data_IF_968138039323
#
_entry.id   IF_968138039323
#
_cell.length_a   1.000
_cell.length_b   1.000
_cell.length_c   1.000
_cell.angle_alpha   90.00
_cell.angle_beta   90.00
_cell.angle_gamma   90.00
#
_symmetry.space_group_name_H-M   'P 1'
#
loop_
_entity.id
_entity.type
_entity.pdbx_description
1 polymer ?
#
# COMPACT_ATOMS: atom_id res chain seq x y z
N UNK A 1 0.84 -27.21 59.59
CA UNK A 1 1.98 -27.07 58.15
C UNK A 1 2.03 -27.46 57.09
N UNK A 2 1.18 -28.63 56.75
CA UNK A 2 1.44 -29.19 55.53
C UNK A 2 0.46 -29.12 54.89
N UNK A 3 -0.72 -28.90 54.68
CA UNK A 3 -1.57 -28.54 53.51
C UNK A 3 -1.58 -26.82 52.72
N UNK A 4 0.03 -26.46 52.93
CA UNK A 4 -0.27 -24.66 52.26
C UNK A 4 0.82 -25.30 51.32
N UNK A 5 1.48 -26.44 51.10
CA UNK A 5 2.38 -26.75 49.75
C UNK A 5 1.54 -27.24 48.21
N UNK A 6 0.76 -27.76 48.86
CA UNK A 6 -0.10 -28.43 47.55
C UNK A 6 -0.96 -27.29 46.55
N UNK A 7 -1.35 -25.73 47.35
CA UNK A 7 -2.16 -25.35 46.53
C UNK A 7 -1.68 -24.04 45.33
N UNK A 8 -0.33 -24.24 45.89
CA UNK A 8 0.63 -23.75 44.57
C UNK A 8 1.14 -24.77 43.86
N UNK A 9 1.58 -25.83 44.26
CA UNK A 9 1.63 -26.40 42.73
C UNK A 9 0.87 -27.15 41.67
N UNK A 10 -0.62 -26.58 41.93
CA UNK A 10 -2.03 -26.83 41.07
C UNK A 10 -2.02 -25.02 40.06
N UNK A 11 -1.91 -24.02 41.14
CA UNK A 11 -2.56 -22.87 40.32
C UNK A 11 -1.17 -22.59 39.50
N UNK A 12 0.20 -22.33 40.00
CA UNK A 12 0.79 -21.67 38.78
C UNK A 12 1.15 -22.75 37.93
N UNK A 13 0.63 -23.63 37.48
CA UNK A 13 0.93 -24.27 35.89
C UNK A 13 -0.67 -23.86 35.22
N UNK A 14 -1.49 -23.44 35.88
CA UNK A 14 -2.81 -22.91 34.63
C UNK A 14 -2.74 -21.40 34.59
N UNK A 15 -1.79 -20.59 36.06
CA UNK A 15 -1.66 -19.25 35.42
C UNK A 15 0.10 -18.83 34.41
N UNK A 16 0.45 -19.85 34.19
CA UNK A 16 1.55 -19.87 33.60
C UNK A 16 1.03 -20.23 31.84
N UNK A 17 -0.22 -21.13 31.60
CA UNK A 17 -0.59 -21.77 30.57
C UNK A 17 -1.47 -20.56 29.93
N UNK A 18 -1.90 -19.82 31.10
CA UNK A 18 -2.77 -18.94 30.54
C UNK A 18 -2.37 -17.42 30.08
N UNK A 19 -1.14 -17.11 30.97
CA UNK A 19 -0.28 -15.85 30.08
C UNK A 19 0.53 -16.40 28.90
N UNK A 20 0.49 -17.17 28.71
CA UNK A 20 1.54 -17.71 27.81
C UNK A 20 0.37 -18.01 25.85
N UNK A 21 -1.19 -18.13 26.39
CA UNK A 21 -2.01 -18.03 25.95
C UNK A 21 -1.80 -16.61 25.29
N UNK A 22 -2.36 -15.72 26.28
CA UNK A 22 -2.44 -14.15 25.95
C UNK A 22 -1.04 -13.80 24.79
N UNK A 23 -0.01 -13.99 25.50
CA UNK A 23 1.16 -14.09 24.65
C UNK A 23 1.44 -14.24 23.27
N UNK A 24 0.79 -15.34 23.27
CA UNK A 24 0.65 -16.08 21.69
C UNK A 24 -0.30 -15.51 20.76
N UNK A 25 -1.72 -15.11 21.26
CA UNK A 25 -2.46 -14.20 20.73
C UNK A 25 -1.68 -12.88 20.09
N UNK A 26 -1.02 -12.43 21.09
CA UNK A 26 -0.60 -10.74 20.84
C UNK A 26 0.41 -11.44 19.59
N UNK A 27 1.38 -11.90 19.70
CA UNK A 27 2.18 -12.49 18.65
C UNK A 27 1.45 -12.82 17.64
N UNK A 28 0.42 -13.55 17.82
CA UNK A 28 -0.27 -13.99 16.19
C UNK A 28 -0.98 -12.73 15.85
N UNK A 29 -1.32 -11.67 16.47
CA UNK A 29 -1.86 -10.30 16.04
C UNK A 29 -0.72 -9.49 15.38
N UNK A 30 0.33 -9.32 15.83
CA UNK A 30 0.92 -8.61 15.97
C UNK A 30 1.73 -8.75 13.91
N UNK A 31 1.82 -10.24 13.89
CA UNK A 31 2.63 -10.83 12.78
C UNK A 31 1.47 -10.85 12.14
N UNK A 32 0.43 -10.77 11.74
CA UNK A 32 -0.44 -10.92 10.73
C UNK A 32 -0.89 -9.01 10.63
N UNK A 33 -0.89 -8.73 11.37
CA UNK A 33 -0.56 -6.88 10.98
C UNK A 33 0.29 -6.43 10.45
N UNK A 34 2.21 -7.00 10.97
CA UNK A 34 3.16 -6.70 10.10
C UNK A 34 3.00 -7.32 8.49
N UNK A 35 1.86 -8.59 8.52
CA UNK A 35 2.26 -9.29 7.42
C UNK A 35 1.51 -8.65 6.23
N UNK A 36 0.15 -8.19 6.96
CA UNK A 36 -0.75 -7.01 6.29
C UNK A 36 -0.17 -5.69 5.60
N UNK A 37 0.75 -4.96 6.46
CA UNK A 37 1.83 -3.93 6.05
C UNK A 37 2.79 -4.01 4.85
N UNK A 38 3.44 -5.58 5.21
CA UNK A 38 4.33 -6.20 4.40
C UNK A 38 3.94 -5.99 3.14
N UNK A 39 2.98 -7.00 2.95
CA UNK A 39 2.25 -7.66 1.35
C UNK A 39 1.78 -5.88 0.59
N UNK A 40 1.41 -5.07 1.60
CA UNK A 40 0.64 -3.78 1.19
C UNK A 40 1.99 -2.65 0.05
N UNK A 41 3.02 -2.75 0.62
CA UNK A 41 3.69 -2.01 0.79
C UNK A 41 4.84 -2.78 -0.51
N UNK A 42 4.81 -3.87 -0.52
CA UNK A 42 5.57 -5.01 -1.78
C UNK A 42 4.44 -5.24 -2.88
N UNK A 43 3.04 -4.90 -3.24
CA UNK A 43 2.09 -4.58 -3.82
C UNK A 43 2.54 -3.09 -4.31
N UNK A 44 2.77 -2.19 -3.45
CA UNK A 44 3.07 -0.84 -3.92
C UNK A 44 3.94 -0.53 -4.79
N UNK A 45 5.19 -0.86 -4.19
CA UNK A 45 6.45 -1.26 -4.54
C UNK A 45 6.66 -1.83 -6.23
N UNK A 46 5.71 -3.24 -6.47
CA UNK A 46 5.35 -3.90 -8.01
C UNK A 46 4.56 -2.64 -8.86
N UNK A 47 3.40 -2.13 -8.26
CA UNK A 47 2.99 -1.11 -8.89
C UNK A 47 4.08 -0.21 -9.61
N UNK A 48 3.99 0.74 -8.42
CA UNK A 48 5.28 1.51 -9.30
C UNK A 48 6.17 1.11 -10.34
N UNK A 49 6.91 0.02 -10.40
CA UNK A 49 7.71 0.07 -11.09
C UNK A 49 7.33 -0.59 -12.95
N UNK A 50 6.27 -1.56 -12.30
CA UNK A 50 5.50 -1.95 -13.59
C UNK A 50 4.86 -1.12 -14.14
N UNK A 51 4.18 0.22 -13.82
CA UNK A 51 3.71 1.51 -14.33
C UNK A 51 4.86 2.31 -15.12
N UNK A 52 5.83 2.34 -14.30
CA UNK A 52 6.80 3.66 -14.50
C UNK A 52 7.47 3.13 -15.50
N UNK A 53 8.26 1.61 -15.51
CA UNK A 53 8.20 0.59 -17.13
C UNK A 53 7.48 0.65 -18.05
N UNK A 54 6.34 0.95 -17.97
CA UNK A 54 5.37 1.27 -19.00
C UNK A 54 5.43 2.75 -20.14
N UNK A 55 5.28 3.98 -18.56
CA UNK A 55 5.47 5.01 -18.86
C UNK A 55 6.81 4.96 -19.95
N UNK A 56 7.92 4.45 -19.55
CA UNK A 56 9.48 5.27 -20.38
C UNK A 56 8.96 4.39 -21.06
N UNK A 57 8.97 3.02 -21.58
CA UNK A 57 8.38 2.09 -22.82
C UNK A 57 7.35 3.06 -23.99
N UNK A 58 6.00 3.09 -23.22
CA UNK A 58 5.35 4.64 -24.02
C UNK A 58 5.75 5.63 -24.57
N UNK A 59 6.82 6.65 -23.83
CA UNK A 59 7.52 7.65 -23.89
C UNK A 59 8.83 7.73 -24.87
N UNK A 60 9.51 6.75 -24.76
CA UNK A 60 11.10 5.98 -26.00
C UNK A 60 9.91 5.45 -26.82
N UNK A 61 8.87 4.94 -27.20
CA UNK A 61 8.41 4.94 -28.59
C UNK A 61 8.12 6.41 -29.27
N UNK A 62 7.31 7.19 -28.63
CA UNK A 62 6.74 8.41 -28.70
C UNK A 62 7.95 9.44 -29.16
N UNK A 63 8.94 9.40 -28.38
CA UNK A 63 10.90 10.02 -28.90
C UNK A 63 10.97 9.65 -29.82
N UNK A 64 10.98 8.62 -30.32
CA UNK A 64 11.19 7.84 -31.54
C UNK A 64 10.67 8.14 -32.55
N UNK A 65 9.23 7.86 -32.48
CA UNK A 65 8.50 8.70 -33.72
C UNK A 65 8.38 10.01 -33.98
N UNK A 66 9.06 10.92 -32.95
CA UNK A 66 9.17 12.28 -33.07
C UNK A 66 10.81 12.62 -33.71
N UNK A 67 11.61 11.80 -33.41
CA UNK A 67 12.71 12.03 -34.00
C UNK A 67 13.08 11.55 -35.31
N UNK A 68 12.46 10.86 -35.93
CA UNK A 68 11.38 9.96 -36.79
C UNK A 68 11.54 10.91 -38.01
N UNK A 69 10.45 11.82 -37.71
CA UNK A 69 9.15 13.02 -38.03
C UNK A 69 10.76 14.27 -38.42
N UNK A 70 11.09 14.51 -36.73
CA UNK A 70 12.00 15.93 -37.05
C UNK A 70 13.29 15.70 -38.41
N UNK A 71 13.47 14.15 -38.13
CA UNK A 71 15.14 14.03 -38.92
C UNK A 71 14.30 13.55 -40.15
N UNK A 72 13.02 12.97 -40.67
CA UNK A 72 12.68 13.14 -42.34
C UNK A 72 12.45 14.67 -42.96
N UNK A 73 12.23 15.88 -42.22
CA UNK A 73 12.08 17.16 -42.41
C UNK A 73 13.57 17.74 -42.80
N UNK A 74 14.31 16.94 -41.30
CA UNK A 74 16.20 17.68 -41.81
C UNK A 74 16.72 17.16 -43.19
N UNK A 75 16.47 16.07 -43.39
CA UNK A 75 16.56 16.11 -44.49
C UNK A 75 16.49 16.17 -45.99
N UNK A 76 14.73 16.68 -46.13
CA UNK A 76 13.98 17.24 -46.91
C UNK A 76 14.91 18.46 -47.37
N UNK A 77 15.22 18.98 -46.01
CA UNK A 77 15.78 20.93 -46.11
C UNK A 77 17.04 20.53 -46.44
N UNK A 78 17.58 19.39 -45.96
CA UNK A 78 19.39 19.20 -46.00
C UNK A 78 19.17 19.05 -48.13
N UNK A 79 18.58 17.90 -48.60
CA UNK A 79 18.62 17.79 -49.86
C UNK A 79 18.09 19.47 -50.69
N UNK A 80 17.43 19.82 -50.57
CA UNK A 80 17.59 20.91 -51.10
C UNK A 80 18.38 21.81 -50.92
N UNK A 81 19.17 22.17 -49.95
CA UNK A 81 20.30 22.72 -49.86
C UNK A 81 21.68 22.20 -50.77
N UNK A 82 21.04 21.05 -50.64
CA UNK A 82 22.33 20.71 -51.20
C UNK A 82 22.28 20.45 -52.77
N UNK A 83 20.62 20.12 -53.63
CA UNK A 83 20.67 20.51 -54.89
C UNK A 83 20.53 22.34 -55.18
N UNK A 84 20.40 23.27 -54.17
CA UNK A 84 20.32 24.82 -54.56
C UNK A 84 21.72 24.90 -54.31
N UNK A 85 22.36 24.52 -53.78
CA UNK A 85 24.29 24.41 -53.64
C UNK A 85 25.11 23.84 -55.21
N UNK A 86 24.45 22.70 -55.91
CA UNK A 86 25.00 21.99 -56.77
C UNK A 86 25.07 23.52 -58.02
N UNK A 87 23.29 23.48 -57.86
CA UNK A 87 22.95 24.29 -59.14
C UNK A 87 23.24 25.66 -59.26
N UNK A 88 23.76 26.35 -57.79
CA UNK A 88 24.37 27.66 -58.16
C UNK A 88 26.08 27.50 -58.62
N UNK A 89 26.65 26.77 -57.84
CA UNK A 89 28.05 26.16 -58.48
C UNK A 89 28.28 26.13 -59.46
N UNK A 90 27.78 25.22 -60.19
CA UNK A 90 27.67 24.87 -61.80
C UNK A 90 27.08 25.81 -62.69
N UNK A 91 26.06 26.77 -62.56
CA UNK A 91 25.47 27.88 -63.14
C UNK A 91 26.08 29.23 -62.62
N UNK A 92 26.58 29.59 -61.74
CA UNK A 92 27.05 30.70 -61.07
C UNK A 92 25.65 31.50 -60.54
N UNK A 93 24.33 30.99 -60.64
CA UNK A 93 22.94 31.15 -60.34
C UNK A 93 21.98 30.49 -59.84
N UNK A 94 21.14 30.99 -59.39
CA UNK A 94 19.78 30.19 -58.50
C UNK A 94 18.82 31.30 -59.33
N UNK A 95 17.73 31.43 -60.01
CA UNK A 95 17.04 31.73 -60.09
C UNK A 95 15.71 32.35 -59.53
N UNK A 96 15.29 33.67 -58.54
CA UNK A 96 14.08 33.86 -58.38
C UNK A 96 12.77 32.89 -58.23
N UNK A 97 12.43 32.01 -59.30
CA UNK A 97 11.58 31.24 -59.91
C UNK A 97 11.80 30.16 -59.97
N UNK A 98 12.83 29.67 -59.63
CA UNK A 98 13.25 28.27 -59.24
C UNK A 98 13.25 28.52 -57.87
N UNK A 99 13.65 29.20 -56.57
CA UNK A 99 13.44 28.93 -55.46
C UNK A 99 11.71 29.11 -54.64
N UNK A 100 11.20 29.94 -55.53
CA UNK A 100 9.67 30.07 -55.43
C UNK A 100 9.07 28.57 -55.72
N UNK A 101 9.27 27.91 -56.64
CA UNK A 101 9.12 26.27 -57.43
C UNK A 101 8.98 25.36 -55.86
N UNK A 102 10.47 25.73 -55.61
CA UNK A 102 10.89 24.50 -54.72
C UNK A 102 10.06 24.67 -53.28
N UNK A 103 9.98 26.20 -53.04
CA UNK A 103 9.33 26.28 -51.53
C UNK A 103 8.10 25.83 -51.52
N UNK A 104 6.91 26.24 -53.05
CA UNK A 104 5.71 25.30 -53.27
C UNK A 104 5.40 23.94 -53.70
N UNK A 105 6.76 23.29 -53.77
CA UNK A 105 7.04 21.99 -54.29
C UNK A 105 6.94 21.07 -53.07
N UNK A 106 7.98 21.57 -51.82
CA UNK A 106 8.62 20.64 -50.77
C UNK A 106 7.33 21.02 -49.73
N UNK A 107 6.72 20.34 -49.23
CA UNK A 107 5.67 20.70 -48.09
C UNK A 107 6.11 20.58 -46.49
N UNK A 108 7.58 21.28 -46.28
CA UNK A 108 8.75 21.55 -45.31
C UNK A 108 7.89 23.06 -44.51
N UNK A 109 8.59 22.86 -43.32
CA UNK A 109 8.40 24.34 -42.49
C UNK A 109 9.31 25.57 -42.70
N UNK A 110 9.31 25.93 -44.21
CA UNK A 110 10.47 26.63 -44.54
C UNK A 110 9.72 28.20 -44.86
N UNK A 111 9.85 29.22 -44.43
CA UNK A 111 9.45 30.27 -44.22
C UNK A 111 10.05 30.98 -45.33
N UNK A 112 11.40 30.91 -45.94
CA UNK A 112 12.23 31.68 -46.82
C UNK A 112 13.51 30.97 -47.13
N UNK A 113 13.57 31.19 -48.36
CA UNK A 113 15.05 30.75 -48.84
C UNK A 113 15.74 31.74 -49.38
N UNK A 114 16.71 31.61 -49.13
CA UNK A 114 17.80 33.01 -49.53
C UNK A 114 19.14 32.72 -49.93
N UNK A 115 19.82 33.44 -51.25
CA UNK A 115 20.94 33.18 -51.61
C UNK A 115 22.53 34.49 -50.77
N UNK A 116 23.07 34.42 -50.63
CA UNK A 116 23.98 35.30 -49.65
C UNK A 116 24.90 35.66 -50.48
N UNK A 117 25.71 36.49 -51.02
CA UNK A 117 27.28 36.86 -51.59
C UNK A 117 28.28 36.58 -50.87
N UNK A 118 29.07 36.93 -51.24
CA UNK A 118 30.56 36.76 -50.49
C UNK A 118 30.92 38.17 -49.17
N UNK A 119 30.02 38.97 -49.20
CA UNK A 119 29.85 40.29 -48.83
C UNK A 119 29.02 40.02 -48.02
N UNK A 120 27.91 38.97 -47.46
CA UNK A 120 27.13 39.02 -46.60
C UNK A 120 25.65 39.26 -47.04
N UNK A 121 25.63 39.78 -48.19
CA UNK A 121 24.20 40.12 -48.55
C UNK A 121 23.21 39.26 -49.73
N UNK A 122 22.09 39.78 -49.31
CA UNK A 122 21.14 38.40 -50.09
C UNK A 122 20.94 39.13 -51.22
N UNK A 123 21.37 38.20 -52.36
CA UNK A 123 21.19 38.90 -53.79
C UNK A 123 19.87 38.26 -54.42
N UNK A 124 19.38 37.36 -53.46
CA UNK A 124 18.13 36.23 -54.26
C UNK A 124 17.07 35.90 -52.97
N UNK A 125 15.60 35.97 -52.96
CA UNK A 125 15.41 35.55 -51.68
C UNK A 125 13.89 35.59 -52.02
N UNK A 126 13.40 34.08 -51.74
CA UNK A 126 11.26 33.91 -51.74
C UNK A 126 10.89 34.75 -50.77
N UNK A 127 11.27 35.54 -50.63
CA UNK A 127 10.98 36.85 -49.38
C UNK A 127 11.01 38.15 -49.56
N UNK A 128 10.55 38.66 -50.80
CA UNK A 128 11.02 40.04 -51.24
C UNK A 128 11.48 41.22 -49.89
N UNK A 129 11.25 41.44 -49.18
CA UNK A 129 11.52 42.15 -47.78
C UNK A 129 12.96 41.94 -47.35
N UNK A 130 13.42 40.73 -47.89
CA UNK A 130 14.67 40.54 -47.04
C UNK A 130 16.00 40.84 -48.33
N UNK A 131 15.56 41.03 -49.88
CA UNK A 131 16.93 41.26 -50.71
C UNK A 131 17.14 42.96 -50.60
N UNK A 132 18.64 42.64 -50.41
CA UNK A 132 19.70 43.61 -50.08
C UNK A 132 19.95 43.69 -48.30
N UNK A 133 19.27 42.75 -48.21
CA UNK A 133 19.84 42.81 -46.46
C UNK A 133 21.24 42.22 -46.43
N UNK A 134 21.84 43.41 -45.57
CA UNK A 134 23.20 42.17 -45.14
C UNK A 134 22.84 41.86 -43.92
N UNK A 135 23.35 40.60 -43.92
CA UNK A 135 23.28 39.42 -42.92
C UNK A 135 24.81 38.81 -42.22
N UNK A 136 25.89 39.65 -42.79
CA UNK A 136 27.35 39.24 -42.42
C UNK A 136 27.57 39.03 -40.65
N UNK A 137 26.62 39.22 -40.21
CA UNK A 137 26.90 39.48 -38.68
C UNK A 137 26.28 37.95 -38.36
N UNK A 138 25.26 37.46 -38.89
CA UNK A 138 24.98 36.40 -38.41
C UNK A 138 25.60 34.79 -38.33
N UNK A 139 25.49 34.27 -37.25
CA UNK A 139 25.87 33.07 -37.04
C UNK A 139 26.61 32.03 -37.60
N UNK A 140 26.12 32.01 -38.94
CA UNK A 140 25.90 30.87 -39.60
C UNK A 140 26.89 31.40 -40.75
N UNK A 141 26.93 32.66 -41.05
CA UNK A 141 27.84 33.66 -42.28
C UNK A 141 29.42 33.90 -41.85
N UNK A 142 29.36 33.92 -40.24
CA UNK A 142 30.41 33.94 -39.36
C UNK A 142 31.30 33.08 -39.77
N UNK A 143 30.47 31.64 -39.17
CA UNK A 143 31.08 30.35 -39.18
C UNK A 143 31.46 29.75 -40.20
N UNK A 144 30.66 30.14 -41.98
CA UNK A 144 31.36 30.08 -42.98
C UNK A 144 32.70 30.91 -43.37
N UNK A 145 32.95 31.76 -42.77
CA UNK A 145 33.97 32.77 -43.39
C UNK A 145 35.26 32.03 -42.50
N UNK A 146 35.36 31.66 -41.56
CA UNK A 146 36.23 30.73 -40.29
C UNK A 146 36.50 29.17 -41.46
N UNK A 147 35.57 28.58 -41.87
CA UNK A 147 35.71 27.14 -41.85
C UNK A 147 35.18 26.90 -43.06
N UNK A 148 35.42 25.89 -43.99
CA UNK A 148 34.28 25.27 -44.49
C UNK A 148 33.93 24.53 -44.25
N UNK A 149 32.62 24.18 -44.06
CA UNK A 149 31.78 23.02 -43.49
C UNK A 149 31.08 22.30 -44.50
N UNK A 150 30.90 21.39 -44.95
CA UNK A 150 30.40 20.61 -45.90
C UNK A 150 29.29 19.74 -45.39
N UNK A 151 28.94 19.79 -43.97
CA UNK A 151 27.64 19.53 -43.79
C UNK A 151 26.77 21.03 -43.30
N UNK A 152 25.40 20.67 -43.23
CA UNK A 152 24.78 22.00 -42.99
C UNK A 152 25.03 22.80 -41.42
N UNK A 153 24.85 24.00 -41.50
CA UNK A 153 25.36 24.60 -40.40
C UNK A 153 23.25 25.03 -40.12
N UNK A 154 23.33 24.56 -38.18
CA UNK A 154 22.41 24.75 -37.78
C UNK A 154 22.43 25.90 -36.58
N UNK A 155 21.53 26.98 -37.25
CA UNK A 155 22.12 28.10 -36.80
C UNK A 155 21.33 28.06 -35.43
N UNK A 156 21.48 29.02 -33.95
CA UNK A 156 20.50 29.29 -32.49
C UNK A 156 18.98 30.27 -33.55
N UNK A 157 17.91 29.79 -32.71
CA UNK A 157 16.75 30.48 -33.04
C UNK A 157 17.01 31.83 -33.10
N UNK A 158 16.29 32.66 -33.74
CA UNK A 158 16.92 34.19 -33.72
C UNK A 158 15.61 35.11 -34.27
N UNK A 159 14.88 36.20 -33.97
CA UNK A 159 13.52 36.77 -34.59
C UNK A 159 14.32 37.42 -35.63
N UNK A 160 13.55 36.79 -36.95
CA UNK A 160 13.73 37.51 -38.04
C UNK A 160 13.61 38.95 -38.26
N UNK A 161 14.47 39.21 -39.10
CA UNK A 161 14.65 41.07 -39.19
C UNK A 161 13.52 41.56 -39.84
N UNK A 162 13.34 40.82 -40.96
CA UNK A 162 11.96 41.02 -42.01
C UNK A 162 10.50 40.27 -41.53
N UNK A 163 10.39 39.18 -40.89
CA UNK A 163 9.65 38.40 -40.35
C UNK A 163 9.04 38.76 -39.21
N UNK A 164 9.61 39.28 -38.08
CA UNK A 164 9.48 39.60 -36.93
C UNK A 164 8.80 38.39 -36.10
N UNK A 165 9.04 37.07 -36.61
CA UNK A 165 8.91 35.49 -36.05
C UNK A 165 10.30 35.52 -35.64
N UNK A 166 9.86 34.03 -34.68
CA UNK A 166 10.96 33.09 -34.25
C UNK A 166 11.46 32.23 -35.54
N UNK A 167 12.61 32.21 -35.89
CA UNK A 167 13.26 31.16 -37.39
C UNK A 167 14.62 30.53 -36.31
N UNK A 168 14.80 29.68 -36.89
CA UNK A 168 16.16 28.87 -37.34
C UNK A 168 16.70 28.38 -38.33
N UNK A 169 17.82 29.27 -38.49
CA UNK A 169 18.17 28.95 -40.00
C UNK A 169 19.27 27.78 -39.91
N UNK A 170 19.12 27.28 -41.86
CA UNK A 170 19.30 26.04 -42.04
C UNK A 170 20.54 27.00 -42.61
N UNK A 171 21.82 26.14 -43.02
CA UNK A 171 22.55 27.13 -44.19
C UNK A 171 23.42 26.15 -45.02
N UNK A 172 24.02 26.39 -46.20
CA UNK A 172 25.07 25.72 -46.52
C UNK A 172 26.15 26.98 -47.43
N UNK A 173 27.26 26.83 -47.14
CA UNK A 173 28.38 27.47 -47.89
C UNK A 173 28.39 26.98 -49.55
N UNK A 174 28.27 28.21 -50.32
CA UNK A 174 28.97 28.46 -51.71
C UNK A 174 29.91 28.26 -51.43
N UNK A 175 30.47 27.83 -52.89
CA UNK A 175 32.31 28.08 -53.01
C UNK A 175 32.51 28.15 -54.54
N UNK A 176 33.78 28.67 -55.07
CA UNK A 176 34.37 29.31 -55.91
C UNK A 176 34.90 28.14 -56.32
N UNK A 177 35.20 28.17 -57.58
CA UNK A 177 35.97 26.85 -58.51
C UNK A 177 37.67 27.03 -57.71
N UNK A 178 37.88 27.44 -56.78
CA UNK A 178 39.26 27.54 -56.42
C UNK A 178 38.82 27.30 -54.83
N UNK A 179 37.94 26.64 -54.23
CA UNK A 179 37.20 26.88 -52.48
C UNK A 179 36.99 27.43 -52.08
N UNK A 180 37.30 29.08 -52.25
CA UNK A 180 37.07 30.16 -51.72
C UNK A 180 35.64 30.29 -51.42
N UNK A 181 35.04 31.10 -50.26
CA UNK A 181 33.90 31.40 -49.95
C UNK A 181 33.52 31.99 -51.15
N UNK A 182 32.29 31.87 -51.94
CA UNK A 182 31.56 32.51 -52.82
C UNK A 182 29.94 33.16 -51.77
N UNK A 183 29.82 32.75 -50.92
CA UNK A 183 28.51 33.08 -50.06
C UNK A 183 27.80 31.63 -49.34
N UNK A 184 26.27 31.99 -49.69
CA UNK A 184 26.04 31.26 -48.57
C UNK A 184 24.29 30.76 -48.65
N UNK A 185 23.91 29.57 -49.25
CA UNK A 185 22.73 29.43 -49.05
C UNK A 185 21.88 29.41 -48.03
N UNK A 186 21.23 30.08 -47.51
CA UNK A 186 20.04 30.14 -46.15
C UNK A 186 18.92 30.01 -46.07
N UNK A 187 18.20 28.57 -45.48
CA UNK A 187 16.64 28.35 -45.18
C UNK A 187 16.52 28.82 -43.92
N UNK A 188 15.79 29.84 -43.83
CA UNK A 188 14.50 30.26 -42.93
C UNK A 188 13.46 29.43 -42.15
N UNK A 189 13.47 28.15 -41.06
CA UNK A 189 12.39 27.16 -40.79
C UNK A 189 11.82 27.68 -39.46
N UNK A 190 10.56 27.84 -39.77
CA UNK A 190 9.37 27.55 -38.57
C UNK A 190 9.02 26.72 -37.49
N UNK A 191 9.98 27.14 -36.12
CA UNK A 191 10.17 26.26 -35.61
C UNK A 191 8.85 25.75 -34.86
N UNK A 192 7.97 26.43 -35.22
CA UNK A 192 6.29 25.98 -34.66
C UNK A 192 5.66 25.04 -35.18
N UNK A 193 6.27 24.91 -36.54
CA UNK A 193 5.74 23.88 -37.09
C UNK A 193 6.20 22.60 -36.77
N UNK A 194 6.86 22.13 -35.95
CA UNK A 194 7.61 20.84 -35.14
C UNK A 194 6.44 20.81 -34.11
N UNK A 195 5.73 21.93 -33.72
CA UNK A 195 4.61 21.93 -32.39
C UNK A 195 2.95 21.89 -32.91
N UNK A 196 3.18 21.17 -34.28
CA UNK A 196 1.99 20.37 -34.56
C UNK A 196 1.87 18.92 -34.61
N UNK A 197 3.06 18.51 -34.21
CA UNK A 197 3.15 17.29 -33.71
C UNK A 197 2.63 16.78 -32.68
N UNK A 198 2.91 17.90 -31.74
CA UNK A 198 2.01 17.72 -30.25
C UNK A 198 0.49 17.81 -30.34
N UNK A 199 -0.24 18.29 -31.48
CA UNK A 199 -1.34 18.84 -31.33
C UNK A 199 -1.72 17.11 -32.19
N UNK A 200 -1.21 16.66 -32.89
CA UNK A 200 -2.02 15.18 -33.67
C UNK A 200 -1.63 13.98 -32.55
N UNK A 201 -0.84 13.90 -31.76
CA UNK A 201 -0.44 12.82 -30.68
C UNK A 201 -1.59 12.68 -29.71
N UNK A 202 -2.26 13.74 -29.26
CA UNK A 202 -3.87 13.88 -28.11
C UNK A 202 -2.47 13.46 -27.04
N UNK A 203 -1.68 14.15 -26.64
CA UNK A 203 -0.89 13.85 -25.28
C UNK A 203 -1.48 14.87 -23.92
N UNK A 204 -0.76 14.06 -23.12
CA UNK A 204 -1.98 14.74 -21.81
C UNK A 204 -1.57 15.88 -21.60
N UNK A 205 -1.99 16.71 -20.61
CA UNK A 205 -2.06 18.12 -20.30
C UNK A 205 -1.06 18.58 -19.82
N UNK A 206 -0.46 17.44 -19.09
CA UNK A 206 1.58 17.84 -18.55
C UNK A 206 2.47 17.28 -19.46
N UNK A 207 1.98 17.16 -20.82
CA UNK A 207 3.33 16.13 -22.04
C UNK A 207 4.06 18.07 -22.21
N UNK A 208 5.23 17.87 -22.02
CA UNK A 208 6.10 18.80 -23.49
C UNK A 208 6.52 17.82 -24.17
N UNK A 209 7.02 18.61 -25.56
CA UNK A 209 7.97 17.99 -26.91
C UNK A 209 9.18 19.00 -27.15
N UNK A 210 10.52 18.65 -27.06
CA UNK A 210 11.16 19.60 -27.46
C UNK A 210 12.07 19.41 -28.10
N UNK A 211 12.69 20.06 -29.28
CA UNK A 211 14.00 20.02 -29.91
C UNK A 211 14.80 21.16 -29.27
N UNK A 212 15.93 20.46 -28.99
CA UNK A 212 17.38 21.11 -28.24
C UNK A 212 18.39 20.96 -29.52
N UNK A 213 18.91 22.05 -29.10
CA UNK A 213 20.43 21.95 -30.31
C UNK A 213 21.13 21.19 -29.12
N UNK A 214 22.43 20.92 -30.15
CA UNK A 214 23.79 20.37 -28.74
C UNK A 214 24.74 21.64 -28.57
N UNK A 215 24.30 22.92 -28.96
CA UNK A 215 24.63 24.29 -28.40
C UNK A 215 23.54 24.35 -27.48
N UNK A 216 23.06 23.48 -26.54
CA UNK A 216 21.99 24.27 -25.74
C UNK A 216 21.03 25.27 -25.84
N UNK A 217 20.54 25.15 -26.78
CA UNK A 217 19.50 26.02 -27.21
C UNK A 217 18.24 25.18 -27.72
N UNK A 218 17.06 26.27 -27.24
CA UNK A 218 15.96 25.35 -27.51
C UNK A 218 14.91 25.99 -29.24
N UNK A 219 15.69 25.18 -29.40
CA UNK A 219 14.66 25.42 -31.22
C UNK A 219 13.02 25.70 -30.88
N UNK A 220 12.39 24.54 -30.28
CA UNK A 220 11.14 24.81 -29.85
C UNK A 220 10.82 23.79 -29.03
N UNK A 221 9.90 24.57 -27.97
CA UNK A 221 9.19 23.89 -26.93
C UNK A 221 8.28 23.75 -27.06
N UNK A 222 6.98 22.52 -26.68
CA UNK A 222 5.19 22.46 -26.99
C UNK A 222 5.11 21.89 -25.76
N UNK A 223 4.11 22.84 -24.72
CA UNK A 223 3.05 22.17 -24.30
C UNK A 223 2.07 22.46 -24.69
N UNK A 224 0.84 21.74 -24.00
CA UNK A 224 -0.65 21.61 -24.32
C UNK A 224 -1.31 23.44 -24.23
N UNK A 225 -0.13 24.46 -24.09
CA UNK A 225 -0.81 25.80 -23.31
C UNK A 225 0.43 27.17 -24.14
N UNK A 226 1.79 26.55 -24.16
CA UNK A 226 3.15 27.48 -24.48
C UNK A 226 3.86 26.87 -25.49
N UNK A 227 4.72 28.00 -26.29
CA UNK A 227 5.07 27.65 -27.48
C UNK A 227 6.32 28.03 -26.76
N UNK A 228 7.56 27.28 -26.98
CA UNK A 228 8.87 28.46 -26.64
C UNK A 228 9.66 28.19 -27.22
N UNK A 229 10.70 29.06 -27.64
CA UNK A 229 12.28 29.08 -28.21
C UNK A 229 12.71 30.10 -28.26
N UNK A 230 14.07 29.49 -28.31
CA UNK A 230 15.49 30.28 -27.98
C UNK A 230 15.93 30.39 -26.97
N UNK A 231 15.38 29.43 -25.52
CA UNK A 231 16.00 29.56 -24.10
C UNK A 231 16.70 29.07 -24.00
N UNK A 232 18.05 29.60 -23.60
CA UNK A 232 19.11 29.17 -23.23
C UNK A 232 19.21 27.72 -21.56
N UNK A 233 19.34 26.56 -22.35
CA UNK A 233 18.84 25.94 -21.43
C UNK A 233 20.79 24.70 -20.96
N UNK A 234 21.85 25.56 -20.81
CA UNK A 234 23.11 24.80 -21.33
C UNK A 234 23.24 25.01 -19.81
N UNK A 235 22.79 25.73 -18.80
CA UNK A 235 23.21 25.67 -17.00
C UNK A 235 21.88 25.12 -16.59
N UNK A 236 21.13 24.57 -17.38
CA UNK A 236 19.96 23.46 -16.92
C UNK A 236 20.59 22.30 -16.24
N UNK A 237 20.14 21.96 -15.37
CA UNK A 237 20.54 20.29 -14.79
C UNK A 237 20.77 19.00 -15.72
N UNK A 238 19.74 19.17 -16.10
CA UNK A 238 19.13 18.26 -17.32
C UNK A 238 19.58 18.26 -18.32
N UNK A 239 20.31 19.03 -18.99
CA UNK A 239 21.14 19.38 -20.59
C UNK A 239 22.39 18.22 -20.11
N UNK A 240 23.42 18.60 -18.83
CA UNK A 240 24.32 17.20 -19.26
C UNK A 240 23.69 15.84 -19.61
N UNK A 241 22.55 15.16 -18.92
CA UNK A 241 22.38 14.37 -18.98
C UNK A 241 22.03 13.92 -20.48
N UNK A 242 21.45 15.29 -21.21
CA UNK A 242 21.19 14.90 -23.02
C UNK A 242 22.19 14.62 -24.12
N UNK A 243 23.48 15.02 -23.05
CA UNK A 243 25.00 14.87 -24.11
C UNK A 243 25.42 13.77 -23.38
N UNK A 244 25.14 12.48 -22.59
CA UNK A 244 26.09 11.40 -21.86
C UNK A 244 25.68 10.26 -23.06
N UNK A 245 25.00 10.72 -23.79
CA UNK A 245 24.44 9.47 -24.82
C UNK A 245 23.49 9.43 -25.89
N UNK A 246 23.28 8.77 -27.43
CA UNK A 246 22.31 8.67 -28.34
C UNK A 246 21.17 8.94 -27.59
N UNK A 247 20.54 8.42 -26.12
CA UNK A 247 19.50 7.87 -26.00
C UNK A 247 19.27 7.81 -24.66
N UNK A 248 18.25 7.74 -23.77
CA UNK A 248 18.48 7.66 -22.73
C UNK A 248 16.49 8.06 -22.27
N UNK A 249 16.62 8.01 -21.11
CA UNK A 249 15.47 8.11 -20.10
C UNK A 249 15.87 8.54 -18.82
N UNK A 250 15.54 9.67 -18.14
CA UNK A 250 16.11 10.08 -16.22
C UNK A 250 14.88 11.13 -15.83
N UNK A 251 14.92 10.99 -14.86
CA UNK A 251 14.27 12.36 -13.76
C UNK A 251 14.61 12.79 -13.57
N UNK A 252 14.29 14.62 -13.82
CA UNK A 252 14.66 15.59 -13.40
C UNK A 252 13.79 16.89 -13.27
N UNK A 253 14.19 18.09 -12.73
CA UNK A 253 13.48 19.19 -12.62
C UNK A 253 13.54 19.34 -13.77
N UNK A 254 12.36 20.95 -14.17
CA UNK A 254 12.69 21.52 -15.37
C UNK A 254 13.14 22.97 -14.67
N UNK A 255 13.82 23.85 -15.42
CA UNK A 255 13.44 25.09 -15.37
C UNK A 255 12.36 25.87 -15.98
N UNK A 256 12.18 25.45 -16.30
CA UNK A 256 10.69 26.03 -17.25
C UNK A 256 9.26 26.31 -15.74
N UNK A 257 8.95 25.22 -15.29
CA UNK A 257 8.32 25.32 -14.44
C UNK A 257 8.16 24.94 -13.18
N UNK A 258 9.64 24.44 -12.97
CA UNK A 258 9.93 23.59 -11.25
C UNK A 258 9.44 21.97 -11.31
N UNK A 259 9.02 21.90 -12.27
CA UNK A 259 8.37 19.91 -11.80
C UNK A 259 9.04 19.53 -12.29
N UNK A 260 8.93 18.19 -11.16
CA UNK A 260 9.59 17.11 -11.23
C UNK A 260 9.02 16.32 -12.64
N UNK A 261 9.89 15.41 -13.93
CA UNK A 261 9.34 15.41 -14.90
C UNK A 261 10.33 14.28 -15.33
N UNK A 262 9.66 12.97 -16.09
CA UNK A 262 10.50 11.70 -16.77
C UNK A 262 10.77 12.58 -18.06
N UNK A 263 11.93 12.47 -18.66
CA UNK A 263 12.42 12.81 -19.58
C UNK A 263 12.78 11.07 -20.53
N UNK A 264 12.45 11.27 -21.93
CA UNK A 264 12.97 10.35 -22.74
C UNK A 264 14.00 11.39 -23.68
N UNK A 265 14.57 10.83 -24.33
CA UNK A 265 15.47 11.71 -25.58
C UNK A 265 15.86 10.93 -26.37
N UNK A 266 16.29 11.56 -27.28
CA UNK A 266 17.10 10.77 -28.67
C UNK A 266 17.96 11.77 -29.34
N UNK A 267 19.37 11.61 -29.16
CA UNK A 267 19.77 12.01 -30.05
C UNK A 267 20.26 12.34 -31.72
N UNK A 268 19.93 13.09 -32.54
CA UNK A 268 20.28 12.91 -33.95
C UNK A 268 21.44 12.77 -34.66
N UNK A 269 21.95 11.29 -34.86
CA UNK A 269 23.13 11.22 -35.67
C UNK A 269 24.00 12.01 -36.34
N UNK A 270 22.68 12.13 -37.63
CA UNK A 270 23.32 13.14 -38.75
C UNK A 270 23.68 14.46 -38.44
N UNK A 271 22.75 15.10 -37.35
CA UNK A 271 22.31 16.61 -36.87
C UNK A 271 22.28 16.61 -35.80
N UNK A 272 22.86 18.17 -35.47
CA UNK A 272 23.62 18.55 -34.18
C UNK A 272 22.09 19.01 -33.41
N UNK A 273 20.69 18.11 -33.33
CA UNK A 273 19.38 18.34 -32.70
C UNK A 273 19.45 16.79 -31.61
N UNK A 274 18.57 17.41 -30.87
CA UNK A 274 18.34 16.36 -29.82
C UNK A 274 16.68 16.47 -29.48
N UNK A 275 16.09 15.51 -29.60
CA UNK A 275 14.60 15.44 -29.53
C UNK A 275 14.44 14.76 -28.22
N UNK A 276 13.34 15.73 -27.33
CA UNK A 276 12.94 15.48 -26.40
C UNK A 276 11.42 15.08 -26.24
N UNK A 277 11.26 14.17 -25.30
CA UNK A 277 9.66 14.06 -24.85
C UNK A 277 9.47 13.89 -23.18
N UNK A 278 8.48 14.73 -22.78
CA UNK A 278 8.64 14.81 -20.89
C UNK A 278 7.16 14.72 -20.74
N UNK A 279 6.80 13.93 -19.66
CA UNK A 279 5.57 14.41 -18.55
C UNK A 279 6.06 14.54 -17.03
N UNK A 280 5.02 15.14 -16.57
CA UNK A 280 4.80 15.46 -15.07
C UNK A 280 5.08 13.90 -14.61
N UNK A 281 5.59 14.37 -13.49
CA UNK A 281 5.83 12.49 -12.39
C UNK A 281 4.43 12.83 -11.87
N UNK A 282 3.90 14.05 -11.67
CA UNK A 282 2.50 13.67 -10.85
C UNK A 282 1.29 13.21 -11.78
N UNK A 283 1.38 13.59 -13.02
CA UNK A 283 0.14 13.25 -14.14
C UNK A 283 0.40 11.96 -14.29
N UNK A 284 1.58 11.27 -14.68
CA UNK A 284 2.21 10.56 -15.06
C UNK A 284 1.90 9.43 -13.80
N UNK A 285 1.99 9.46 -12.77
CA UNK A 285 1.60 8.20 -11.69
C UNK A 285 0.18 8.75 -10.96
N UNK A 286 -0.55 9.48 -11.01
CA UNK A 286 -1.42 10.01 -11.06
C UNK A 286 -2.21 9.16 -10.36
N UNK A 287 -2.74 8.27 -11.01
CA UNK A 287 -3.78 6.87 -10.62
C UNK A 287 -2.86 5.93 -9.59
N UNK A 288 -1.40 6.03 -9.91
CA UNK A 288 -0.93 5.14 -8.57
C UNK A 288 -0.90 5.64 -7.20
N UNK A 289 -0.82 7.14 -7.38
CA UNK A 289 -1.26 7.52 -5.83
C UNK A 289 -2.22 7.41 -5.28
N UNK A 290 -3.25 7.85 -6.03
CA UNK A 290 -4.62 7.31 -5.42
C UNK A 290 -4.62 5.69 -5.45
N UNK A 291 -4.52 4.96 -6.08
CA UNK A 291 -4.25 3.54 -5.81
C UNK A 291 -3.63 3.48 -4.31
N UNK A 292 -2.61 3.51 -3.94
CA UNK A 292 -1.29 4.04 -2.82
C UNK A 292 -2.30 4.41 -2.13
N UNK A 293 -3.04 5.51 -1.96
CA UNK A 293 -3.89 6.01 -0.97
C UNK A 293 -5.02 4.84 -0.45
N UNK A 294 -5.72 4.19 -1.61
CA UNK A 294 -6.52 3.21 -1.03
C UNK A 294 -6.20 1.68 -0.27
N UNK A 295 -5.16 1.56 -0.98
CA UNK A 295 -4.21 0.60 -0.10
C UNK A 295 -4.06 0.80 1.13
N UNK A 296 -3.43 1.64 1.44
CA UNK A 296 -3.25 2.27 2.67
C UNK A 296 -4.01 2.45 3.75
N UNK A 297 -5.71 3.17 3.42
CA UNK A 297 -6.98 3.05 3.94
C UNK A 297 -7.15 1.55 4.31
N UNK A 298 -7.14 0.37 3.15
CA UNK A 298 -7.69 -0.77 3.39
C UNK A 298 -6.68 -1.54 4.82
N UNK A 299 -5.24 -1.20 4.31
CA UNK A 299 -4.69 -1.54 5.48
C UNK A 299 -4.74 -1.01 6.77
N UNK A 300 -5.23 -0.08 7.34
CA UNK A 300 -5.73 0.33 8.41
C UNK A 300 -6.99 0.06 9.06
N UNK A 301 -8.11 -0.45 8.01
CA UNK A 301 -9.03 -1.00 8.10
C UNK A 301 -8.85 -2.28 8.56
N UNK A 302 -7.93 -3.22 7.85
CA UNK A 302 -7.41 -4.55 7.85
C UNK A 302 -6.87 -5.03 9.46
N UNK A 303 -6.02 -3.85 9.92
CA UNK A 303 -5.47 -4.00 11.01
C UNK A 303 -6.58 -3.39 12.42
N UNK A 304 -7.79 -2.46 12.09
CA UNK A 304 -8.27 -2.33 12.57
C UNK A 304 -9.73 -4.02 12.97
N UNK A 305 -9.83 -4.25 11.89
CA UNK A 305 -10.30 -5.62 11.92
C UNK A 305 -9.74 -6.67 13.23
N UNK A 306 -8.37 -6.66 13.05
CA UNK A 306 -7.89 -8.07 13.54
C UNK A 306 -7.18 -7.57 14.83
N UNK A 307 -7.00 -6.32 15.20
CA UNK A 307 -7.14 -5.40 16.60
C UNK A 307 -8.39 -6.31 17.27
N UNK A 308 -9.40 -5.83 16.54
CA UNK A 308 -11.14 -6.10 17.46
C UNK A 308 -11.36 -7.33 17.45
N UNK A 309 -11.01 -8.37 16.11
CA UNK A 309 -10.84 -9.66 16.80
C UNK A 309 -10.06 -10.23 17.80
N UNK A 310 -9.05 -10.00 17.81
CA UNK A 310 -8.00 -10.21 19.02
C UNK A 310 -8.35 -9.65 20.47
N UNK A 311 -8.66 -8.59 20.09
CA UNK A 311 -9.50 -7.91 21.65
C UNK A 311 -10.44 -8.96 22.07
N UNK A 312 -11.46 -9.14 21.31
CA UNK A 312 -12.34 -9.94 21.76
C UNK A 312 -12.24 -11.67 21.93
N UNK A 313 -11.12 -11.80 21.16
CA UNK A 313 -10.65 -13.34 21.56
C UNK A 313 -10.09 -13.26 23.25
N UNK A 314 -9.53 -12.16 23.37
CA UNK A 314 -8.75 -11.98 24.99
C UNK A 314 -9.95 -11.61 25.91
N UNK A 315 -11.17 -11.03 25.38
CA UNK A 315 -12.12 -10.70 26.18
C UNK A 315 -12.78 -11.76 26.51
N UNK A 316 -13.13 -13.33 25.71
CA UNK A 316 -14.07 -14.06 25.77
C UNK A 316 -12.96 -15.34 26.44
N UNK A 317 -11.27 -15.32 26.63
CA UNK A 317 -10.72 -16.14 27.56
C UNK A 317 -10.73 -15.99 28.96
N UNK A 318 -10.57 -14.14 29.07
CA UNK A 318 -10.81 -13.80 30.35
C UNK A 318 -11.98 -13.80 30.98
N UNK A 319 -13.36 -13.67 30.20
CA UNK A 319 -14.62 -13.96 30.85
C UNK A 319 -14.67 -15.68 31.28
N UNK A 320 -14.17 -16.85 30.22
CA UNK A 320 -13.95 -17.94 31.04
C UNK A 320 -13.32 -18.30 32.05
N UNK A 321 -12.21 -17.84 32.49
CA UNK A 321 -11.09 -17.55 33.18
C UNK A 321 -12.10 -17.10 34.22
N UNK A 322 -13.15 -16.07 35.00
CA UNK A 322 -14.29 -15.65 35.72
C UNK A 322 -14.84 -16.60 35.98
N UNK A 323 -15.45 -17.20 35.23
CA UNK A 323 -16.47 -17.95 34.92
C UNK A 323 -16.12 -19.51 36.35
N UNK A 324 -14.72 -19.77 35.39
CA UNK A 324 -14.11 -20.87 36.03
C UNK A 324 -14.02 -20.87 36.98
N UNK A 325 -13.09 -19.63 38.16
CA UNK A 325 -13.22 -19.28 39.23
C UNK A 325 -14.10 -18.49 40.27
N UNK A 326 -15.28 -18.56 39.54
CA UNK A 326 -16.40 -18.45 40.26
C UNK A 326 -17.54 -19.74 40.69
N UNK A 327 -17.15 -20.78 39.61
CA UNK A 327 -17.60 -22.23 39.54
C UNK A 327 -16.73 -22.75 41.10
N UNK A 328 -15.63 -22.43 40.66
CA UNK A 328 -14.31 -23.35 41.68
C UNK A 328 -14.83 -23.08 43.11
N UNK A 329 -14.97 -21.82 43.63
CA UNK A 329 -15.27 -21.27 44.67
C UNK A 329 -17.04 -21.46 45.56
N UNK A 330 -17.82 -21.69 44.31
CA UNK A 330 -18.96 -22.15 44.56
C UNK A 330 -19.42 -23.30 44.79
N UNK A 331 -18.28 -24.29 44.21
CA UNK A 331 -17.92 -25.83 44.59
C UNK A 331 -17.54 -25.80 45.89
N UNK A 332 -16.31 -24.72 46.46
CA UNK A 332 -15.22 -25.22 47.49
C UNK A 332 -16.33 -25.12 48.85
N UNK A 333 -17.52 -24.10 48.75
CA UNK A 333 -18.51 -23.21 49.44
C UNK A 333 -19.11 -24.41 49.78
N UNK A 334 -19.80 -25.53 48.61
CA UNK A 334 -20.63 -26.35 48.87
C UNK A 334 -19.67 -27.37 49.61
N UNK A 335 -18.73 -27.92 49.18
CA UNK A 335 -18.09 -28.99 49.89
C UNK A 335 -17.83 -28.99 50.77
N UNK A 336 -17.99 -27.50 51.50
CA UNK A 336 -17.83 -26.88 53.16
C UNK A 336 -19.33 -27.36 53.88
N UNK A 337 -20.24 -26.50 53.10
CA UNK A 337 -21.36 -26.74 53.46
C UNK A 337 -22.13 -28.33 53.90
N UNK A 338 -21.81 -29.45 52.64
CA UNK A 338 -21.51 -30.95 52.80
C UNK A 338 -21.66 -31.05 54.02
N UNK A 339 -20.23 -31.36 54.02
CA UNK A 339 -19.50 -31.35 55.01
C UNK A 339 -19.88 -31.04 56.47
N UNK A 340 -20.30 -29.76 56.97
CA UNK A 340 -20.94 -29.62 57.61
C UNK A 340 -22.45 -29.82 58.54
N UNK A 341 -22.81 -30.21 57.46
CA UNK A 341 -24.64 -31.29 57.26
C UNK A 341 -24.11 -32.92 57.35
N UNK A 342 -23.10 -33.34 57.21
CA UNK A 342 -22.87 -33.97 57.57
C UNK A 342 -22.36 -34.57 58.60
N UNK A 343 -21.80 -33.76 59.19
CA UNK A 343 -21.48 -33.64 60.67
C UNK A 343 -22.33 -33.73 61.47
N UNK A 344 -23.53 -32.60 61.30
CA UNK A 344 -24.57 -32.53 62.10
C UNK A 344 -25.37 -33.46 62.38
N UNK A 345 -25.60 -34.29 60.83
CA UNK A 345 -26.70 -35.22 60.79
C UNK A 345 -25.88 -36.64 61.22
N UNK A 346 -24.42 -36.54 61.66
CA UNK A 346 -23.93 -37.73 62.11
C UNK A 346 -24.05 -37.47 63.86
N UNK A 347 -23.96 -36.38 64.49
CA UNK A 347 -24.60 -36.11 66.01
C UNK A 347 -26.15 -36.79 66.16
N UNK A 348 -26.56 -35.83 65.18
CA UNK A 348 -28.37 -36.58 65.61
C UNK A 348 -28.44 -37.89 65.21
N UNK A 349 -28.16 -38.73 64.23
CA UNK A 349 -28.06 -40.13 64.35
C UNK A 349 -27.66 -40.72 65.68
N UNK A 350 -26.45 -40.10 66.43
CA UNK A 350 -25.80 -40.95 67.25
C UNK A 350 -26.92 -40.51 68.76
N UNK A 351 -27.28 -39.54 68.89
CA UNK A 351 -28.30 -39.55 69.60
C UNK A 351 -30.15 -39.82 69.86
N UNK A 352 -30.62 -40.06 68.13
CA UNK A 352 -31.46 -41.01 67.90
C UNK A 352 -31.39 -42.55 68.70
N UNK A 353 -29.82 -42.99 68.08
CA UNK A 353 -29.62 -44.07 68.64
C UNK A 353 -29.37 -44.72 70.11
N UNK A 354 -28.99 -43.24 70.92
CA UNK A 354 -28.93 -43.50 72.38
C UNK A 354 -30.36 -43.17 72.77
N UNK A 355 -30.93 -42.86 72.33
CA UNK A 355 -32.34 -42.68 72.82
C UNK A 355 -33.55 -43.98 72.72
N UNK A 356 -33.08 -44.21 71.30
CA UNK A 356 -33.67 -45.69 71.04
C UNK A 356 -32.58 -46.79 72.08
N UNK A 357 -31.54 -46.78 72.50
CA UNK A 357 -30.88 -47.96 73.67
C UNK A 357 -31.81 -47.82 75.08
N UNK A 358 -32.32 -46.31 74.97
CA UNK A 358 -32.62 -46.25 76.49
C UNK A 358 -34.32 -47.03 76.90
N UNK A 359 -35.09 -47.04 75.39
CA UNK A 359 -36.39 -47.66 75.81
C UNK A 359 -36.39 -48.94 75.65
N UNK A 360 -36.51 -49.36 77.17
CA UNK A 360 -36.76 -50.81 77.21
C UNK A 360 -37.78 -51.70 77.11
N UNK A 361 -38.13 -51.65 76.41
CA UNK A 361 -39.46 -52.40 75.80
C UNK A 361 -39.42 -53.95 75.93
N UNK A 362 -40.40 -54.49 76.49
CA UNK A 362 -40.15 -56.19 76.51
C UNK A 362 -40.82 -56.75 75.44
N UNK A 363 -39.90 -57.51 74.53
CA UNK A 363 -40.36 -57.74 73.01
C UNK A 363 -40.15 -59.23 73.62
N UNK A 364 -41.06 -59.92 72.85
CA UNK A 364 -40.82 -61.11 72.65
C UNK A 364 -41.99 -62.01 72.99
N UNK A 365 -42.27 -63.14 73.14
CA UNK A 365 -43.35 -64.71 74.05
C UNK A 365 -42.09 -64.82 75.45
N UNK A 366 -43.31 -64.33 76.04
CA UNK A 366 -42.40 -64.93 77.43
C UNK A 366 -43.51 -65.75 78.25
N UNK A 367 -42.22 -67.00 78.19
CA UNK A 367 -42.94 -68.29 79.08
C UNK A 367 -43.09 -67.91 80.30
N UNK A 368 -44.42 -68.26 80.58
CA UNK A 368 -45.51 -68.20 81.70
C UNK A 368 -45.87 -69.84 82.00
N UNK A 369 -45.82 -69.94 83.54
CA UNK A 369 -45.96 -71.12 83.88
C UNK A 369 -47.99 -70.91 84.16
N UNK A 370 -48.22 -72.49 83.52
CA UNK A 370 -49.91 -72.49 83.33
C UNK A 370 -50.21 -72.68 84.68
N UNK A 371 -49.72 -73.01 85.75
CA UNK A 371 -50.60 -73.43 86.87
C UNK A 371 -50.30 -71.87 88.07
N UNK A 372 -48.58 -71.61 88.30
CA UNK A 372 -48.41 -70.64 89.24
C UNK A 372 -48.56 -69.37 88.41
N UNK A 373 -48.37 -69.04 86.81
CA UNK A 373 -48.27 -68.13 86.66
C UNK A 373 -46.67 -67.64 86.78
N UNK A 374 -46.06 -68.18 86.56
CA UNK A 374 -44.06 -67.26 87.33
C UNK A 374 -43.50 -67.47 85.57
N UNK A 375 -42.92 -66.51 85.24
CA UNK A 375 -42.15 -66.32 84.27
C UNK A 375 -40.99 -66.96 84.52
N UNK A 376 -40.56 -67.79 83.22
CA UNK A 376 -39.58 -68.32 83.21
C UNK A 376 -38.29 -66.95 82.28
N UNK A 377 -37.48 -67.00 82.68
CA UNK A 377 -36.23 -65.87 82.13
C UNK A 377 -35.32 -66.70 81.44
N UNK A 378 -34.36 -66.28 80.73
CA UNK A 378 -33.33 -66.67 79.32
C UNK A 378 -32.73 -68.11 80.36
N UNK A 379 -32.22 -67.72 81.61
CA UNK A 379 -31.40 -68.34 82.26
C UNK A 379 -31.95 -69.35 83.20
N UNK A 380 -33.34 -69.79 82.68
CA UNK A 380 -34.57 -71.08 83.56
C UNK A 380 -34.64 -70.82 85.00
N UNK A 381 -34.54 -69.15 85.25
CA UNK A 381 -35.24 -68.83 86.45
C UNK A 381 -36.63 -68.78 86.46
N UNK A 382 -37.54 -69.10 87.44
CA UNK A 382 -38.84 -68.67 87.47
C UNK A 382 -38.91 -67.55 88.97
N UNK A 383 -39.43 -66.64 88.25
CA UNK A 383 -40.09 -65.65 88.78
C UNK A 383 -41.42 -65.04 89.15
N UNK A 384 -41.78 -64.54 89.40
CA UNK A 384 -43.16 -63.42 89.78
C UNK A 384 -43.28 -62.47 88.44
N UNK A 385 -44.21 -62.70 87.98
CA UNK A 385 -44.79 -61.67 86.76
C UNK A 385 -43.54 -60.41 86.92
N UNK A 386 -43.91 -59.70 88.37
CA UNK A 386 -44.10 -58.58 88.60
C UNK A 386 -42.90 -57.86 88.31
N UNK A 387 -41.69 -58.83 89.08
CA UNK A 387 -40.21 -59.04 89.45
C UNK A 387 -39.56 -59.60 88.22
N UNK A 388 -40.10 -59.78 87.30
CA UNK A 388 -39.47 -59.72 85.84
C UNK A 388 -39.99 -58.69 85.02
N UNK A 389 -41.20 -58.21 84.82
CA UNK A 389 -41.67 -57.19 84.08
C UNK A 389 -40.78 -55.66 84.67
N UNK A 390 -40.54 -55.61 86.07
CA UNK A 390 -39.97 -54.44 86.77
C UNK A 390 -38.37 -54.17 86.28
N UNK A 391 -38.10 -55.71 86.26
CA UNK A 391 -36.80 -55.55 86.07
C UNK A 391 -36.55 -55.52 84.34
N UNK A 392 -36.86 -55.45 83.68
CA UNK A 392 -36.79 -55.49 81.99
C UNK A 392 -37.98 -54.41 80.99
N UNK A 393 -38.68 -53.83 82.07
CA UNK A 393 -39.22 -52.74 81.51
C UNK A 393 -38.83 -51.82 82.54
N UNK A 394 -39.65 -50.26 82.37
CA UNK A 394 -39.86 -49.21 83.21
C UNK A 394 -40.98 -49.20 84.06
N UNK A 395 -41.70 -50.50 84.12
CA UNK A 395 -43.00 -51.16 84.59
C UNK A 395 -42.93 -50.91 85.95
N UNK A 396 -43.87 -50.19 86.83
CA UNK A 396 -43.70 -50.44 88.17
C UNK A 396 -45.28 -50.81 88.69
N UNK A 397 -45.42 -52.09 89.59
CA UNK A 397 -46.10 -52.40 89.65
C UNK A 397 -47.39 -51.74 91.15
N UNK A 398 -48.37 -51.91 91.29
CA UNK A 398 -48.83 -51.27 92.96
C UNK A 398 -49.89 -52.66 92.87
N UNK A 399 -49.69 -52.99 93.92
CA UNK A 399 -50.67 -54.32 94.66
C UNK A 399 -52.43 -53.38 94.65
N UNK A 400 -53.38 -54.47 94.45
CA UNK A 400 -54.57 -53.63 94.99
C UNK A 400 -55.46 -55.36 94.66
N UNK A 401 -56.59 -55.23 95.18
CA UNK A 401 -57.57 -56.52 95.24
C UNK A 401 -58.26 -55.86 94.50
N UNK A 402 -58.64 -57.07 93.24
CA UNK A 402 -59.66 -56.63 92.69
C UNK A 402 -60.96 -57.01 93.15
N UNK A 403 -62.41 -56.74 92.00
CA UNK A 403 -63.69 -56.89 93.30
C UNK A 403 -63.78 -57.91 93.33
N UNK A 404 -63.60 -59.06 92.41
CA UNK A 404 -63.87 -60.62 92.45
C UNK A 404 -62.87 -61.56 93.93
N UNK A 405 -61.44 -60.79 93.59
CA UNK A 405 -61.28 -61.32 94.43
C UNK A 405 -61.76 -60.68 96.30
N UNK A 406 -61.78 -59.32 96.31
CA UNK A 406 -62.24 -58.79 97.72
C UNK A 406 -63.91 -59.74 97.66
N UNK A 407 -64.72 -59.86 96.92
CA UNK A 407 -65.34 -60.72 96.95
C UNK A 407 -65.30 -61.98 97.81
N UNK A 408 -64.26 -62.68 97.20
CA UNK A 408 -63.75 -64.32 98.13
C UNK A 408 -63.30 -64.15 99.19
N UNK A 409 -62.36 -63.08 99.28
CA UNK A 409 -61.42 -62.78 100.92
C UNK A 409 -62.02 -62.20 101.83
N UNK A 410 -63.26 -61.25 101.55
CA UNK A 410 -63.29 -60.56 103.06
C UNK A 410 -65.01 -60.73 102.24
N UNK A 411 -66.26 -61.67 102.26
CA UNK A 411 -67.77 -61.93 101.72
C UNK A 411 -68.53 -60.79 102.85
N UNK A 412 -67.66 -60.41 103.89
CA UNK A 412 -68.51 -60.14 105.02
C UNK A 412 -68.39 -58.06 104.89
N UNK A 413 -67.29 -57.93 103.67
CA UNK A 413 -67.46 -56.55 103.81
C UNK A 413 -67.52 -56.04 102.27
N UNK A 414 -68.03 -57.01 101.21
CA UNK A 414 -68.22 -56.27 99.75
C UNK A 414 -69.50 -57.01 99.48
N UNK A 415 -71.03 -56.20 100.11
CA UNK A 415 -72.03 -56.38 99.57
C UNK A 415 -72.24 -56.01 98.16
#
# INVERSE_FOLDING_TARGET
MVQRKGFWQIIYPQLAFFTRIRVALLCAAFLLITAIWIIIELRINFEYRTEMDSILRQNTNLTRAFEESVRHNMRAIDDMLMFLKAEYESHSSVTAGMLARMKSTWHIPVVHISVINDQGIIVRSTLPQLLSMNVSDMEYFQAFRQRDYDKPYFAKPVIGRATKKWLFHISRRLNKPDGSMDGAINIGVDPTYFAQFYSQMALGKDYAISIIGKDGFVRVRQTSTTTEVGTDVRNASFFGHLQGGEQGAFINTTIFDSKRRIFTYRAMPDYPLIVTIFISETEALGNLYQRKVNYRWGGVLGTMAVVVMFSLLLWMVQQRLNTEDILRRANEDLEKMVAKRTAELEVIIQELQNALAEVKTLRGILPICANCKKIRDDKGYWSQVETYVAKHSAAKFSHGICPECAKKLYPEIVR
#
